data_IF_701807918443
#
_entry.id   IF_701807918443
#
_cell.length_a   1.000
_cell.length_b   1.000
_cell.length_c   1.000
_cell.angle_alpha   90.00
_cell.angle_beta   90.00
_cell.angle_gamma   90.00
#
_symmetry.space_group_name_H-M   'P 1'
#
loop_
_entity.id
_entity.type
_entity.pdbx_description
1 polymer ?
#
# COMPACT_ATOMS: atom_id res chain seq x y z
N UNK A 1 -7.94 18.77 -1.60
CA UNK A 1 -8.35 17.35 -1.87
C UNK A 1 -8.68 16.40 -3.41
N UNK A 2 -8.08 17.21 -4.71
CA UNK A 2 -8.38 15.90 -5.69
C UNK A 2 -7.27 15.13 -5.10
N UNK A 3 -5.94 15.30 -5.32
CA UNK A 3 -5.12 14.58 -4.86
C UNK A 3 -5.31 13.40 -3.76
N UNK A 4 -5.92 14.07 -3.00
CA UNK A 4 -6.04 13.10 -1.52
C UNK A 4 -7.36 11.99 -2.11
N UNK A 5 -8.26 12.49 -2.16
CA UNK A 5 -8.87 11.07 -3.19
C UNK A 5 -8.27 10.36 -4.00
N UNK A 6 -7.42 10.54 -5.11
CA UNK A 6 -6.40 9.59 -5.88
C UNK A 6 -5.72 8.69 -4.63
N UNK A 7 -4.91 8.66 -3.63
CA UNK A 7 -4.48 8.73 -2.75
C UNK A 7 -5.37 7.66 -2.10
N UNK A 8 -6.43 8.21 -1.95
CA UNK A 8 -7.47 7.09 -1.17
C UNK A 8 -8.18 5.91 -2.06
N UNK A 9 -8.23 6.13 -3.33
CA UNK A 9 -8.75 5.38 -4.29
C UNK A 9 -7.25 4.21 -4.25
N UNK A 10 -6.01 4.36 -4.28
CA UNK A 10 -5.21 3.67 -4.48
C UNK A 10 -5.01 2.92 -3.16
N UNK A 11 -5.18 3.19 -2.05
CA UNK A 11 -5.18 3.09 -0.97
C UNK A 11 -6.35 1.79 -0.95
N UNK A 12 -7.35 1.99 -1.59
CA UNK A 12 -8.98 0.77 -1.70
C UNK A 12 -8.30 -0.14 -2.38
N UNK A 13 -7.28 -0.40 -2.93
CA UNK A 13 -6.69 -1.58 -4.00
C UNK A 13 -5.44 -2.38 -3.01
N UNK A 14 -4.86 -1.31 -1.58
CA UNK A 14 -3.69 -1.68 -1.04
C UNK A 14 -4.05 -3.47 -0.31
N UNK A 15 -4.83 -3.58 0.40
CA UNK A 15 -5.57 -5.08 0.65
C UNK A 15 -5.17 -6.13 0.16
N UNK A 16 -5.91 -5.64 -0.95
CA UNK A 16 -5.64 -6.94 -2.26
C UNK A 16 -4.48 -6.88 -2.70
N UNK A 17 -3.16 -6.10 -2.72
CA UNK A 17 -1.96 -6.41 -3.18
C UNK A 17 -1.19 -7.05 -1.88
N UNK A 18 -1.17 -7.00 -0.86
CA UNK A 18 -0.74 -7.50 0.41
C UNK A 18 -1.27 -9.04 0.22
N UNK A 19 -2.54 -9.10 -0.26
CA UNK A 19 -3.23 -10.64 -0.42
C UNK A 19 -2.59 -10.93 -1.39
N UNK A 20 -2.30 -10.71 -2.57
CA UNK A 20 -1.45 -11.00 -3.79
C UNK A 20 0.10 -11.63 -3.37
N UNK A 21 0.27 -10.40 -2.30
CA UNK A 21 2.04 -10.47 -2.15
C UNK A 21 2.00 -11.76 -1.11
N UNK A 22 0.83 -12.91 -0.24
CA UNK A 22 0.93 -13.40 0.58
C UNK A 22 1.18 -13.15 1.90
N UNK A 23 1.15 -11.95 2.26
CA UNK A 23 0.85 -11.33 3.14
C UNK A 23 -0.67 -11.08 3.70
N UNK A 24 -1.46 -11.47 4.50
CA UNK A 24 -2.83 -12.07 4.99
C UNK A 24 -3.02 -11.17 6.30
N UNK A 25 -2.25 -11.27 6.80
CA UNK A 25 -1.97 -10.39 8.27
C UNK A 25 -2.18 -8.87 8.13
N UNK A 26 -1.70 -7.78 6.78
CA UNK A 26 -0.98 -6.85 6.48
C UNK A 26 -2.59 -6.19 5.29
N UNK A 27 -3.28 -7.71 5.02
CA UNK A 27 -4.17 -7.05 4.14
C UNK A 27 -5.52 -7.00 5.31
N UNK A 28 -5.42 -7.46 6.29
CA UNK A 28 -6.56 -7.38 7.57
C UNK A 28 -6.86 -6.06 8.20
N UNK A 29 -5.16 -5.96 8.81
CA UNK A 29 -4.80 -4.58 9.17
C UNK A 29 -5.40 -3.28 8.45
N UNK A 30 -4.82 -3.32 7.26
CA UNK A 30 -5.02 -2.52 5.97
C UNK A 30 -6.39 -2.13 5.65
N UNK A 31 -7.21 -3.35 5.70
CA UNK A 31 -8.58 -2.94 5.32
C UNK A 31 -9.20 -2.38 6.38
N UNK A 32 -8.71 -2.52 8.08
CA UNK A 32 -9.18 -1.92 8.98
C UNK A 32 -8.72 -0.22 8.62
N UNK A 33 -7.57 -0.16 9.04
CA UNK A 33 -7.36 1.39 8.49
C UNK A 33 -7.78 1.79 7.13
N UNK A 34 -8.19 1.23 6.06
CA UNK A 34 -9.01 1.53 5.01
C UNK A 34 -10.26 2.16 5.37
N UNK A 35 -10.86 1.81 6.15
CA UNK A 35 -12.46 2.20 6.79
C UNK A 35 -12.07 3.09 7.68
N UNK A 36 -11.25 3.11 8.55
CA UNK A 36 -11.11 4.72 8.98
C UNK A 36 -10.34 6.00 8.30
N UNK A 37 -9.85 5.64 7.08
CA UNK A 37 -9.50 6.61 5.88
C UNK A 37 -10.88 7.17 5.29
N UNK A 38 -11.65 6.04 4.83
CA UNK A 38 -12.70 6.66 4.13
C UNK A 38 -13.62 7.95 5.33
N UNK A 39 -13.84 6.86 6.31
CA UNK A 39 -14.37 7.89 7.44
C UNK A 39 -13.77 8.74 7.95
N UNK A 40 -12.82 9.11 7.88
CA UNK A 40 -12.21 10.72 7.83
C UNK A 40 -12.04 11.36 7.00
N UNK A 41 -12.08 10.84 5.53
CA UNK A 41 -12.93 11.44 4.24
C UNK A 41 -13.97 12.11 4.32
N UNK A 42 -14.91 11.23 4.33
CA UNK A 42 -16.00 11.80 4.58
C UNK A 42 -16.53 12.43 5.96
N UNK A 43 -16.21 12.42 6.95
CA UNK A 43 -16.17 13.53 8.08
C UNK A 43 -15.44 15.04 7.69
N UNK A 44 -14.23 14.84 6.97
CA UNK A 44 -13.40 16.17 6.51
C UNK A 44 -14.30 16.92 5.60
N UNK A 45 -14.95 16.49 4.37
CA UNK A 45 -16.15 16.77 3.30
C UNK A 45 -17.21 17.44 3.82
N UNK A 46 -17.95 16.22 4.90
CA UNK A 46 -19.22 16.86 4.80
C UNK A 46 -19.37 17.91 6.74
N UNK A 47 -18.75 17.76 6.93
CA UNK A 47 -18.50 18.47 8.78
C UNK A 47 -17.39 19.20 8.97
N UNK A 48 -16.75 18.80 9.63
CA UNK A 48 -15.38 19.78 10.21
C UNK A 48 -14.08 18.79 10.05
N UNK A 49 -13.47 19.37 9.79
CA UNK A 49 -11.96 18.66 9.99
C UNK A 49 -11.74 17.86 11.09
N UNK A 50 -11.37 16.34 11.89
CA UNK A 50 -11.08 15.79 12.60
C UNK A 50 -10.09 16.80 13.24
N UNK A 51 -10.15 16.98 14.42
CA UNK A 51 -8.63 17.26 15.47
C UNK A 51 -7.62 16.38 14.67
N UNK A 52 -6.50 17.27 14.77
CA UNK A 52 -5.03 16.34 14.49
C UNK A 52 -4.59 16.02 15.51
N UNK A 53 -4.14 14.19 15.23
CA UNK A 53 -4.38 13.00 16.41
C UNK A 53 -5.36 12.76 16.15
N UNK A 54 -6.64 12.98 16.19
CA UNK A 54 -7.89 12.06 16.39
C UNK A 54 -7.41 10.76 15.50
N UNK A 55 -8.29 9.61 16.49
CA UNK A 55 -8.47 8.69 15.86
C UNK A 55 -8.25 8.22 13.88
N UNK A 56 -9.39 8.65 13.50
CA UNK A 56 -10.26 8.90 11.93
C UNK A 56 -8.52 9.68 11.42
N UNK A 57 -7.97 10.93 11.97
CA UNK A 57 -6.91 11.30 11.36
C UNK A 57 -5.31 10.39 11.44
N UNK A 58 -5.22 9.37 12.47
CA UNK A 58 -4.02 8.52 12.60
C UNK A 58 -4.44 7.72 11.67
N UNK A 59 -5.51 6.71 11.69
CA UNK A 59 -5.83 6.06 10.42
C UNK A 59 -5.78 6.38 9.01
N UNK A 60 -6.34 7.61 8.60
CA UNK A 60 -5.84 8.09 7.66
C UNK A 60 -4.39 7.91 7.42
N UNK A 61 -3.59 8.74 7.95
CA UNK A 61 -2.15 8.80 7.49
C UNK A 61 -1.30 7.63 7.55
N UNK A 62 -1.61 6.89 8.67
CA UNK A 62 -1.31 5.53 8.51
C UNK A 62 -1.68 4.03 7.47
N UNK A 63 -2.85 4.61 7.53
CA UNK A 63 -3.61 3.79 6.46
C UNK A 63 -2.62 4.20 4.60
N UNK A 64 -2.75 5.69 4.68
CA UNK A 64 -1.65 5.97 3.19
C UNK A 64 -0.36 5.63 3.24
N UNK A 65 0.54 5.16 4.74
CA UNK A 65 2.15 4.42 4.70
C UNK A 65 1.60 3.09 4.37
N UNK A 66 0.18 2.12 4.40
CA UNK A 66 0.65 1.02 4.68
C UNK A 66 0.21 1.08 2.85
N UNK A 67 -0.16 1.81 2.28
CA UNK A 67 -0.97 1.58 0.87
C UNK A 67 0.29 1.69 0.62
N UNK A 68 1.04 2.86 0.56
CA UNK A 68 2.76 3.14 -0.04
C UNK A 68 3.42 1.65 0.11
N UNK A 69 2.97 1.28 1.28
CA UNK A 69 4.13 -0.10 1.40
C UNK A 69 3.46 -1.20 0.66
N UNK A 70 2.28 -1.38 0.61
CA UNK A 70 1.58 -2.35 -0.77
C UNK A 70 2.27 -2.32 -1.99
N UNK A 71 2.20 -0.77 -2.32
CA UNK A 71 2.23 -0.59 -3.74
C UNK A 71 3.80 -1.18 -4.02
N UNK A 72 4.93 -0.48 -3.11
CA UNK A 72 6.43 -0.90 -3.00
C UNK A 72 6.65 -2.50 -3.28
N UNK A 73 6.03 -3.43 -2.36
CA UNK A 73 6.06 -4.99 -2.37
C UNK A 73 5.38 -5.48 -3.29
N UNK A 74 4.30 -4.63 -4.01
CA UNK A 74 3.82 -5.71 -5.02
C UNK A 74 4.67 -5.31 -6.32
N UNK A 75 5.34 -4.19 -6.33
CA UNK A 75 6.18 -3.82 -7.46
C UNK A 75 7.46 -4.39 -7.21
N UNK A 76 8.33 -4.67 -6.27
CA UNK A 76 9.10 -5.66 -6.28
C UNK A 76 9.17 -7.22 -6.55
N UNK A 77 7.70 -7.33 -6.23
CA UNK A 77 7.74 -8.83 -6.33
C UNK A 77 7.20 -9.13 -7.57
N UNK A 78 6.39 -8.20 -8.48
CA UNK A 78 6.21 -8.29 -9.57
C UNK A 78 7.68 -8.51 -10.48
N UNK A 79 8.35 -7.37 -10.11
CA UNK A 79 9.61 -7.52 -10.81
C UNK A 79 10.82 -8.53 -10.85
N UNK A 80 10.37 -9.02 -8.98
CA UNK A 80 11.60 -10.21 -8.85
C UNK A 80 10.97 -11.79 -9.27
N UNK A 81 9.64 -11.58 -9.65
CA UNK A 81 8.75 -12.58 -10.43
C UNK A 81 9.23 -13.12 -12.25
N UNK A 82 9.34 -11.59 -12.84
CA UNK A 82 10.21 -11.40 -13.97
C UNK A 82 11.02 -12.21 -14.45
N UNK A 83 10.85 -13.31 -15.82
CA UNK A 83 12.13 -13.77 -16.32
C UNK A 83 13.30 -13.29 -16.69
N UNK A 84 13.01 -12.14 -17.47
CA UNK A 84 14.41 -11.29 -17.82
C UNK A 84 15.03 -10.95 -16.39
N UNK A 85 14.70 -10.82 -15.29
CA UNK A 85 15.41 -10.10 -14.43
C UNK A 85 15.95 -11.36 -13.53
N UNK A 86 15.57 -12.72 -13.45
CA UNK A 86 15.81 -13.99 -12.92
C UNK A 86 17.09 -14.32 -14.06
N UNK A 87 17.21 -14.53 -15.33
CA UNK A 87 18.06 -14.46 -16.15
C UNK A 87 19.04 -14.04 -16.11
N UNK A 88 18.91 -12.35 -15.54
CA UNK A 88 19.64 -11.51 -15.69
C UNK A 88 21.07 -11.43 -13.91
N UNK A 89 20.07 -12.67 -12.99
CA UNK A 89 20.57 -12.83 -12.09
C UNK A 89 21.27 -14.02 -12.25
N UNK A 90 20.91 -15.02 -12.81
CA UNK A 90 21.63 -16.04 -13.11
C UNK A 90 23.02 -16.13 -14.53
N UNK A 91 22.91 -15.21 -15.24
CA UNK A 91 24.18 -14.41 -16.05
C UNK A 91 24.90 -14.33 -15.12
N UNK A 92 24.78 -13.44 -14.09
CA UNK A 92 25.43 -12.54 -12.86
C UNK A 92 26.39 -13.56 -12.26
N UNK A 93 25.42 -14.74 -11.74
CA UNK A 93 26.42 -15.47 -10.70
C UNK A 93 27.21 -16.51 -11.39
N UNK A 94 27.02 -16.57 -12.70
CA UNK A 94 27.94 -17.78 -13.26
C UNK A 94 29.22 -17.00 -13.69
N UNK A 95 29.24 -15.27 -13.87
CA UNK A 95 30.27 -14.58 -14.36
C UNK A 95 31.23 -14.45 -12.89
N UNK A 96 30.93 -14.38 -11.67
CA UNK A 96 31.21 -14.00 -10.70
C UNK A 96 31.53 -15.72 -9.67
N UNK A 97 31.62 -16.62 -10.29
CA UNK A 97 32.15 -18.18 -10.21
C UNK A 97 33.13 -18.88 -11.02
N UNK A 98 33.13 -17.87 -12.82
CA UNK A 98 34.41 -18.33 -13.34
C UNK A 98 35.83 -17.66 -12.88
#
# INVERSE_FOLDING_TARGET
MGAIVMFLLLATVAPFLFLQSRKPAFAVVQSILLIGMWLYFFQVMMYSDPGVFSATWSMFYLGLIGAHVAWVMFIVSTVKSSPAYQDSLNKEKETLLS
#
